data_IF_109899647937
#
_entry.id   IF_109899647937
#
_cell.length_a   1.000
_cell.length_b   1.000
_cell.length_c   1.000
_cell.angle_alpha   90.00
_cell.angle_beta   90.00
_cell.angle_gamma   90.00
#
_symmetry.space_group_name_H-M   'P 1'
#
loop_
_entity.id
_entity.type
_entity.pdbx_description
1 polymer ?
#
# COMPACT_ATOMS: atom_id res chain seq x y z
N UNK A 1 -95.91 7.91 20.20
CA UNK A 1 -95.73 8.06 19.14
C UNK A 1 -94.33 8.33 18.50
N UNK A 2 -92.96 7.21 18.11
CA UNK A 2 -92.59 6.55 17.25
C UNK A 2 -91.45 7.24 16.87
N UNK A 3 -90.61 6.05 16.88
CA UNK A 3 -89.55 5.30 16.58
C UNK A 3 -87.96 5.92 15.79
N UNK A 4 -87.28 5.52 16.82
CA UNK A 4 -85.84 5.00 16.97
C UNK A 4 -85.10 5.42 15.58
N UNK A 5 -84.31 5.93 15.44
CA UNK A 5 -82.86 5.72 14.60
C UNK A 5 -81.70 5.58 14.87
N UNK A 6 -81.52 4.61 15.14
CA UNK A 6 -80.19 3.65 15.29
C UNK A 6 -79.30 4.54 14.24
N UNK A 7 -78.30 5.42 14.27
CA UNK A 7 -77.07 5.59 13.87
C UNK A 7 -75.69 4.76 14.29
N UNK A 8 -75.56 4.01 13.26
CA UNK A 8 -74.41 3.07 13.60
C UNK A 8 -73.11 4.02 12.87
N UNK A 9 -71.86 4.28 14.45
CA UNK A 9 -71.06 4.46 13.71
C UNK A 9 -70.14 3.75 13.32
N UNK A 10 -69.85 3.31 12.20
CA UNK A 10 -69.02 2.79 11.80
C UNK A 10 -67.71 3.50 11.49
N UNK A 11 -66.70 2.95 13.10
CA UNK A 11 -65.22 3.69 13.32
C UNK A 11 -64.52 2.37 12.17
N UNK A 12 -63.88 3.22 11.28
CA UNK A 12 -62.74 3.23 10.60
C UNK A 12 -62.17 3.22 11.37
N UNK A 13 -61.04 1.83 11.61
CA UNK A 13 -60.40 1.95 12.35
C UNK A 13 -59.24 1.60 10.98
N UNK A 14 -58.51 2.81 11.18
CA UNK A 14 -57.29 3.47 10.39
C UNK A 14 -56.13 2.34 10.63
N UNK A 15 -55.52 1.67 10.39
CA UNK A 15 -54.99 0.47 10.82
C UNK A 15 -52.99 1.67 10.43
N UNK A 16 -53.04 2.32 11.08
CA UNK A 16 -51.76 2.47 11.89
C UNK A 16 -50.61 1.16 10.97
N UNK A 17 -50.42 1.74 9.44
CA UNK A 17 -49.30 0.81 9.01
C UNK A 17 -48.20 1.31 10.41
N UNK A 18 -47.81 0.20 11.05
CA UNK A 18 -46.30 0.57 11.69
C UNK A 18 -45.38 0.62 10.62
N UNK A 19 -44.78 1.76 10.10
CA UNK A 19 -43.56 2.15 9.49
C UNK A 19 -42.71 1.54 10.58
N UNK A 20 -42.16 0.46 10.00
CA UNK A 20 -41.14 -0.29 10.78
C UNK A 20 -39.73 0.86 10.17
N UNK A 21 -39.16 1.65 11.41
CA UNK A 21 -38.48 2.05 10.73
C UNK A 21 -37.23 1.93 10.21
N UNK A 22 -37.47 2.75 9.32
CA UNK A 22 -36.46 2.36 8.00
C UNK A 22 -35.24 2.03 8.73
N UNK A 23 -34.44 0.63 7.88
CA UNK A 23 -33.45 0.39 8.37
C UNK A 23 -32.43 1.65 8.52
N UNK A 24 -31.59 1.64 9.66
CA UNK A 24 -30.28 2.95 9.45
C UNK A 24 -29.78 2.85 8.29
N UNK A 25 -29.43 4.19 7.59
CA UNK A 25 -29.04 3.90 6.32
C UNK A 25 -27.26 3.94 7.12
N UNK A 26 -26.85 2.75 6.35
CA UNK A 26 -25.80 2.22 6.58
C UNK A 26 -25.01 3.62 6.70
N UNK A 27 -24.12 4.41 7.16
CA UNK A 27 -23.03 5.21 6.90
C UNK A 27 -21.44 4.34 6.12
N UNK A 28 -20.74 4.92 6.10
CA UNK A 28 -19.82 4.42 5.10
C UNK A 28 -18.85 3.62 6.02
N UNK A 29 -18.86 4.18 7.50
CA UNK A 29 -17.74 2.94 8.10
C UNK A 29 -18.52 1.55 8.82
N UNK A 30 -19.55 1.76 8.56
CA UNK A 30 -20.58 0.26 8.91
C UNK A 30 -20.16 -0.58 7.61
N UNK A 31 -20.53 -0.03 6.24
CA UNK A 31 -20.21 -0.60 4.86
C UNK A 31 -18.96 -0.90 4.63
N UNK A 32 -17.72 -0.48 5.74
CA UNK A 32 -16.34 -0.76 5.33
C UNK A 32 -16.07 -1.86 6.69
N UNK A 33 -17.01 -1.70 7.31
CA UNK A 33 -16.90 -2.81 8.20
C UNK A 33 -17.49 -4.26 7.90
N UNK A 34 -18.41 -4.10 7.43
CA UNK A 34 -19.09 -5.26 6.60
C UNK A 34 -18.27 -6.01 5.65
N UNK A 35 -17.86 -4.96 4.67
CA UNK A 35 -16.42 -5.43 3.86
C UNK A 35 -15.66 -6.47 4.29
N UNK A 36 -15.04 -5.83 5.83
CA UNK A 36 -14.08 -6.44 6.27
C UNK A 36 -14.48 -7.56 6.84
N UNK A 37 -15.65 -7.99 7.48
CA UNK A 37 -16.13 -9.08 7.26
C UNK A 37 -16.47 -10.44 5.94
N UNK A 38 -17.35 -9.72 5.02
CA UNK A 38 -17.52 -10.31 3.89
C UNK A 38 -15.74 -10.91 3.38
N UNK A 39 -14.37 -10.30 3.64
CA UNK A 39 -13.55 -10.26 2.96
C UNK A 39 -13.17 -11.60 3.69
N UNK A 40 -12.87 -11.40 4.90
CA UNK A 40 -12.58 -12.72 5.92
C UNK A 40 -13.37 -13.67 5.82
N UNK A 41 -14.69 -13.82 5.21
CA UNK A 41 -15.33 -14.87 4.55
C UNK A 41 -14.91 -15.46 3.48
N UNK A 42 -13.96 -15.26 2.70
CA UNK A 42 -13.79 -15.30 1.51
C UNK A 42 -14.36 -14.61 0.72
N UNK A 43 -15.35 -13.88 0.77
CA UNK A 43 -16.32 -13.22 -0.16
C UNK A 43 -16.32 -11.67 -0.44
N UNK A 44 -14.98 -12.05 -1.63
CA UNK A 44 -14.48 -10.63 -2.33
C UNK A 44 -14.96 -9.81 -2.80
N UNK A 45 -16.32 -10.35 -3.79
CA UNK A 45 -17.45 -9.41 -4.05
C UNK A 45 -18.19 -9.13 -3.84
N UNK A 46 -18.20 -9.06 -2.52
CA UNK A 46 -19.26 -8.69 -1.56
C UNK A 46 -18.44 -7.35 -1.03
N UNK A 47 -17.55 -7.91 -0.31
CA UNK A 47 -16.36 -6.71 0.08
C UNK A 47 -16.01 -5.28 -0.79
N UNK A 48 -15.71 -5.97 -2.00
CA UNK A 48 -15.72 -5.18 -3.40
C UNK A 48 -16.80 -3.93 -3.47
N UNK A 49 -18.10 -4.83 -3.56
CA UNK A 49 -19.67 -3.92 -3.76
C UNK A 49 -19.58 -2.87 -2.58
N UNK A 50 -19.40 -3.30 -1.08
CA UNK A 50 -19.42 -2.76 -0.05
C UNK A 50 -18.60 -1.54 0.04
N UNK A 51 -17.20 -1.58 0.13
CA UNK A 51 -16.15 -0.24 -0.02
C UNK A 51 -16.89 0.42 -1.38
N UNK A 52 -17.16 0.21 -2.68
CA UNK A 52 -17.86 0.65 -3.48
C UNK A 52 -18.74 1.90 -3.42
N UNK A 53 -19.77 1.58 -2.44
CA UNK A 53 -20.89 2.12 -1.91
C UNK A 53 -20.77 2.69 -0.84
N UNK A 54 -19.53 2.27 0.33
CA UNK A 54 -19.13 3.22 1.59
C UNK A 54 -18.04 4.72 0.69
N UNK A 55 -17.29 4.62 -0.53
CA UNK A 55 -16.71 5.16 -1.31
C UNK A 55 -17.93 6.03 -1.37
N UNK A 56 -18.97 5.82 -2.06
CA UNK A 56 -19.83 7.19 -2.86
C UNK A 56 -20.48 7.55 -1.68
N UNK A 57 -21.10 7.07 -0.85
CA UNK A 57 -21.63 7.85 0.33
C UNK A 57 -20.36 8.88 1.41
N UNK A 58 -19.06 8.78 1.05
CA UNK A 58 -18.16 9.66 1.72
C UNK A 58 -17.79 10.38 1.06
N UNK A 59 -18.19 10.40 -0.54
CA UNK A 59 -17.97 11.46 -1.83
C UNK A 59 -19.12 12.36 -0.86
N UNK A 60 -19.91 12.26 -0.28
CA UNK A 60 -21.60 13.14 -0.07
C UNK A 60 -21.16 14.17 1.22
N UNK A 61 -20.46 13.43 1.93
CA UNK A 61 -20.33 13.68 3.60
C UNK A 61 -19.54 15.26 3.81
N UNK A 62 -18.25 14.98 3.29
CA UNK A 62 -17.18 16.38 3.32
C UNK A 62 -16.22 16.22 2.82
N UNK A 63 -15.16 17.29 2.47
CA UNK A 63 -13.99 17.54 2.00
C UNK A 63 -12.93 17.29 2.74
N UNK A 64 -12.89 17.57 4.37
CA UNK A 64 -12.56 17.02 5.93
C UNK A 64 -11.80 15.67 5.61
N UNK A 65 -12.61 14.97 4.84
CA UNK A 65 -12.21 13.02 5.51
C UNK A 65 -11.42 12.56 4.12
N UNK A 66 -10.45 13.32 4.10
CA UNK A 66 -9.62 12.80 2.49
C UNK A 66 -9.17 11.50 2.76
N UNK A 67 -8.70 11.29 4.83
CA UNK A 67 -7.68 9.98 4.89
C UNK A 67 -8.75 8.98 4.58
N UNK A 68 -10.01 9.21 5.73
CA UNK A 68 -10.77 8.01 5.20
C UNK A 68 -11.39 7.97 3.87
N UNK A 69 -11.83 8.31 3.04
CA UNK A 69 -11.46 8.39 1.43
C UNK A 69 -10.59 7.71 0.87
N UNK A 70 -9.57 7.86 1.02
CA UNK A 70 -8.30 7.47 0.93
C UNK A 70 -7.89 5.84 1.23
N UNK A 71 -8.26 5.62 2.37
CA UNK A 71 -8.27 4.26 2.92
C UNK A 71 -9.49 3.67 2.38
N UNK A 72 -10.77 3.88 1.93
CA UNK A 72 -11.56 3.49 1.68
C UNK A 72 -11.11 2.40 0.03
N UNK A 73 -10.51 3.89 -0.93
CA UNK A 73 -10.04 3.76 -2.05
C UNK A 73 -9.02 2.52 -2.49
N UNK A 74 -7.86 2.51 -0.79
CA UNK A 74 -6.56 1.87 -1.37
C UNK A 74 -7.17 0.40 -0.43
N UNK A 75 -8.15 -0.06 0.13
CA UNK A 75 -8.85 -1.52 0.37
C UNK A 75 -9.71 -1.70 -1.09
N UNK A 76 -10.84 -1.13 -1.37
CA UNK A 76 -11.14 -1.50 -2.78
C UNK A 76 -9.85 -2.04 -3.84
N UNK A 77 -8.75 -1.07 -3.65
CA UNK A 77 -8.15 -1.63 -4.81
C UNK A 77 -6.82 -2.38 -4.39
N UNK A 78 -6.72 -3.11 -3.11
CA UNK A 78 -6.20 -4.48 -2.97
C UNK A 78 -7.14 -5.67 -3.59
N UNK A 79 -8.33 -5.38 -3.43
CA UNK A 79 -9.34 -6.14 -3.73
C UNK A 79 -9.18 -6.57 -5.14
N UNK A 80 -9.12 -5.47 -5.81
CA UNK A 80 -8.95 -5.54 -7.44
C UNK A 80 -8.07 -6.20 -7.69
N UNK A 81 -6.65 -5.55 -6.86
CA UNK A 81 -5.22 -6.21 -7.31
C UNK A 81 -5.34 -7.85 -6.80
N UNK A 82 -6.02 -8.16 -5.99
CA UNK A 82 -6.19 -10.17 -5.91
C UNK A 82 -6.83 -10.26 -6.70
N UNK A 83 -7.92 -9.96 -7.30
CA UNK A 83 -8.86 -10.42 -9.00
C UNK A 83 -7.90 -10.55 -10.01
N UNK A 84 -6.94 -9.50 -9.78
CA UNK A 84 -5.68 -9.17 -11.14
C UNK A 84 -6.51 -8.18 -12.32
N UNK A 85 -7.42 -7.54 -11.56
CA UNK A 85 -7.97 -5.75 -11.95
C UNK A 85 -6.58 -4.97 -11.68
N UNK A 86 -5.86 -5.09 -12.56
CA UNK A 86 -4.69 -3.74 -12.25
C UNK A 86 -4.91 -2.22 -12.84
N UNK A 87 -5.58 -2.82 -13.81
CA UNK A 87 -6.25 -1.25 -14.40
C UNK A 87 -6.93 -0.55 -13.10
N UNK A 88 -7.72 -0.93 -12.52
CA UNK A 88 -9.13 -0.67 -11.72
C UNK A 88 -8.37 -0.27 -10.64
N UNK A 89 -7.44 -1.25 -9.77
CA UNK A 89 -6.25 -1.38 -9.01
C UNK A 89 -5.30 -0.01 -8.77
N UNK A 90 -5.04 0.37 -10.30
CA UNK A 90 -4.26 1.49 -10.12
C UNK A 90 -5.01 2.65 -10.15
N UNK A 91 -6.14 2.70 -10.87
CA UNK A 91 -6.51 4.08 -10.69
C UNK A 91 -7.37 4.49 -9.33
N UNK A 92 -7.80 3.55 -8.49
CA UNK A 92 -7.95 3.42 -7.48
C UNK A 92 -6.79 3.84 -6.40
N UNK A 93 -5.54 3.33 -6.33
CA UNK A 93 -4.51 3.99 -5.84
C UNK A 93 -4.27 5.16 -6.22
N UNK A 94 -4.09 6.00 -7.54
CA UNK A 94 -4.13 7.24 -7.87
C UNK A 94 -4.94 8.00 -7.30
N UNK A 95 -6.15 7.93 -7.22
CA UNK A 95 -7.53 8.66 -6.33
C UNK A 95 -6.80 8.70 -5.18
N UNK A 96 -6.46 7.62 -4.50
CA UNK A 96 -6.47 7.47 -2.87
C UNK A 96 -4.65 8.51 -2.62
N UNK A 97 -3.91 8.54 -3.54
CA UNK A 97 -2.78 9.15 -3.53
C UNK A 97 -2.88 10.41 -3.71
N UNK A 98 -4.02 10.83 -4.58
CA UNK A 98 -3.98 12.20 -5.00
C UNK A 98 -5.30 13.16 -3.91
N UNK A 99 -6.19 12.59 -2.80
CA UNK A 99 -6.50 12.41 -1.89
C UNK A 99 -5.41 13.04 -0.69
N UNK A 100 -4.36 12.35 -0.43
CA UNK A 100 -3.76 12.53 0.85
C UNK A 100 -2.66 13.67 0.69
N UNK A 101 -2.20 13.70 -0.56
CA UNK A 101 -1.23 14.58 -1.15
C UNK A 101 -2.05 16.45 -0.73
N UNK A 102 -3.28 16.71 -1.05
CA UNK A 102 -3.94 17.75 -0.50
C UNK A 102 -4.54 17.55 1.09
N UNK A 103 -4.26 16.35 1.83
CA UNK A 103 -4.67 16.30 3.05
C UNK A 103 -3.80 17.33 4.41
N UNK A 104 -3.68 17.56 4.94
CA UNK A 104 -2.91 18.42 6.07
C UNK A 104 -2.36 17.57 6.80
N UNK A 105 -1.01 17.66 7.14
CA UNK A 105 0.45 17.08 7.73
C UNK A 105 0.18 15.68 8.13
N UNK A 106 0.63 14.64 8.20
CA UNK A 106 0.19 13.51 9.17
C UNK A 106 0.20 12.01 8.28
N UNK A 107 0.01 12.49 6.73
CA UNK A 107 0.09 11.78 5.53
C UNK A 107 0.70 10.56 5.08
N UNK A 108 2.09 10.79 5.76
CA UNK A 108 3.58 10.42 4.78
C UNK A 108 3.95 9.35 5.02
N UNK A 109 3.26 8.44 5.85
CA UNK A 109 2.94 7.07 6.10
C UNK A 109 2.03 6.12 4.83
N UNK A 110 0.84 6.80 5.03
CA UNK A 110 -0.06 6.48 3.79
C UNK A 110 0.17 6.42 2.35
N UNK A 111 0.77 7.90 2.38
CA UNK A 111 1.55 8.31 0.97
C UNK A 111 2.57 7.36 0.48
N UNK A 112 3.57 6.88 1.40
CA UNK A 112 4.92 6.19 1.37
C UNK A 112 3.82 4.69 0.62
N UNK A 113 3.16 4.05 1.63
CA UNK A 113 2.09 2.83 1.31
C UNK A 113 1.67 2.79 -0.07
N UNK A 114 1.06 3.86 -0.72
CA UNK A 114 0.23 4.08 -1.92
C UNK A 114 1.30 4.38 -3.07
N UNK A 115 2.32 4.63 -2.89
CA UNK A 115 3.38 4.62 -3.61
C UNK A 115 3.94 3.57 -4.19
N UNK A 116 4.62 2.87 -2.71
CA UNK A 116 4.95 1.75 -2.98
C UNK A 116 3.99 0.64 -3.73
N UNK A 117 2.56 0.61 -3.38
CA UNK A 117 1.88 -0.13 -4.02
C UNK A 117 1.88 -0.20 -5.47
N UNK A 118 2.06 1.43 -5.91
CA UNK A 118 1.55 1.85 -7.45
C UNK A 118 2.99 0.97 -8.07
N UNK A 119 4.03 1.32 -7.50
CA UNK A 119 5.55 1.03 -7.59
C UNK A 119 5.50 -0.79 -8.23
N UNK A 120 4.98 -1.08 -7.47
CA UNK A 120 4.90 -2.75 -7.46
C UNK A 120 4.02 -3.19 -8.57
N UNK A 121 2.53 -2.42 -8.77
CA UNK A 121 2.15 -2.40 -9.88
C UNK A 121 2.59 -2.34 -11.23
N UNK A 122 2.96 -0.73 -11.55
CA UNK A 122 3.59 -0.34 -12.26
C UNK A 122 5.04 -1.33 -12.71
N UNK A 123 5.68 -2.05 -11.84
CA UNK A 123 6.81 -3.26 -11.86
C UNK A 123 5.92 -4.78 -12.34
N UNK A 124 4.73 -4.87 -12.13
CA UNK A 124 3.98 -5.98 -12.35
C UNK A 124 3.29 -6.32 -13.68
N UNK A 125 3.53 -4.89 -14.14
CA UNK A 125 3.19 -4.54 -16.01
C UNK A 125 4.23 -4.11 -16.69
N UNK A 126 5.34 -4.69 -16.03
CA UNK A 126 6.89 -4.04 -16.68
C UNK A 126 7.01 -2.66 -17.12
N UNK A 127 6.13 -1.61 -16.48
CA UNK A 127 6.66 -0.41 -16.82
C UNK A 127 7.90 0.11 -15.37
N UNK A 128 8.49 -0.19 -15.81
CA UNK A 128 9.88 -0.17 -14.94
C UNK A 128 10.45 1.39 -14.92
N UNK A 129 10.20 2.21 -15.27
CA UNK A 129 10.62 3.59 -15.16
C UNK A 129 9.50 4.37 -14.62
N UNK A 130 8.10 4.32 -14.51
CA UNK A 130 7.15 4.15 -13.95
C UNK A 130 7.23 4.12 -12.11
N UNK A 131 8.00 2.94 -12.14
CA UNK A 131 8.21 1.51 -10.76
C UNK A 131 9.25 2.62 -10.33
N UNK A 132 9.96 2.89 -10.67
CA UNK A 132 11.54 3.33 -10.29
C UNK A 132 10.44 5.16 -9.96
N UNK A 133 10.56 6.03 -10.31
CA UNK A 133 10.19 7.12 -10.21
C UNK A 133 9.05 7.50 -8.95
N UNK A 134 8.35 6.00 -8.67
CA UNK A 134 7.75 5.71 -7.41
C UNK A 134 8.74 5.33 -6.15
N UNK A 135 9.40 4.53 -6.83
CA UNK A 135 10.05 3.75 -5.13
C UNK A 135 11.22 5.34 -5.25
N UNK A 136 11.83 5.74 -5.85
CA UNK A 136 12.22 7.38 -6.03
C UNK A 136 11.74 8.22 -5.04
N UNK A 137 10.92 8.42 -5.28
CA UNK A 137 9.71 9.07 -4.37
C UNK A 137 9.31 8.20 -3.16
N UNK A 138 9.68 7.58 -2.52
CA UNK A 138 9.57 7.00 -1.60
C UNK A 138 10.47 6.98 -0.97
N UNK A 139 11.74 6.27 -1.25
CA UNK A 139 13.09 6.50 -0.89
C UNK A 139 13.22 7.97 0.09
N UNK A 140 12.78 8.83 -1.06
CA UNK A 140 12.91 10.63 -0.72
C UNK A 140 12.10 10.75 0.56
N UNK A 141 10.77 10.40 0.47
CA UNK A 141 10.10 10.57 1.67
C UNK A 141 10.88 9.76 3.16
N UNK A 142 10.80 8.42 3.17
CA UNK A 142 11.68 7.84 3.90
C UNK A 142 13.05 8.06 4.80
N UNK A 143 13.93 8.88 4.04
CA UNK A 143 15.15 9.29 4.44
C UNK A 143 14.72 10.99 5.17
N UNK A 144 13.70 11.21 4.74
CA UNK A 144 13.01 12.92 4.79
C UNK A 144 12.65 12.31 6.58
N UNK A 145 11.68 11.47 6.74
CA UNK A 145 11.00 11.28 7.92
C UNK A 145 11.65 10.22 8.88
N UNK A 146 12.70 9.16 8.19
CA UNK A 146 13.08 8.23 9.38
C UNK A 146 14.88 8.35 9.41
N UNK A 147 15.19 8.79 8.64
CA UNK A 147 16.79 9.20 8.30
C UNK A 147 16.76 7.92 7.47
N UNK A 148 18.26 8.14 6.86
CA UNK A 148 18.79 7.34 6.01
C UNK A 148 19.27 5.97 6.30
N UNK A 149 19.71 5.93 7.74
CA UNK A 149 20.03 4.71 8.72
C UNK A 149 18.87 3.77 8.96
N UNK A 150 17.68 3.85 8.48
CA UNK A 150 16.41 3.26 9.13
C UNK A 150 15.97 2.48 8.14
N UNK A 151 15.73 1.15 8.69
CA UNK A 151 15.33 -0.29 8.04
C UNK A 151 14.48 -0.21 6.71
N UNK A 152 13.25 0.75 6.93
CA UNK A 152 12.47 1.03 5.43
C UNK A 152 13.55 1.70 4.27
N UNK A 153 14.18 3.05 4.66
CA UNK A 153 15.08 3.38 3.67
C UNK A 153 16.10 2.26 2.57
N UNK A 154 16.63 1.75 3.67
CA UNK A 154 17.55 0.57 3.19
C UNK A 154 16.73 -0.28 2.31
N UNK A 155 15.70 -1.19 2.93
CA UNK A 155 14.65 -1.68 2.30
C UNK A 155 14.21 -1.42 0.83
N UNK A 156 14.02 0.10 0.39
CA UNK A 156 13.97 0.95 -0.67
C UNK A 156 14.53 1.05 -1.79
N UNK A 157 16.26 1.14 -1.38
CA UNK A 157 17.70 1.35 -1.71
C UNK A 157 17.68 0.04 -2.03
N UNK A 158 17.24 -1.10 -1.44
CA UNK A 158 17.55 -2.66 -2.10
C UNK A 158 16.75 -2.80 -3.34
N UNK A 159 15.40 -2.34 -3.15
CA UNK A 159 14.87 -2.55 -4.54
C UNK A 159 15.16 -1.56 -5.16
N UNK A 160 15.07 -0.67 -5.44
CA UNK A 160 15.20 0.29 -6.44
C UNK A 160 16.75 0.16 -6.74
N UNK A 161 17.58 -0.38 -6.22
CA UNK A 161 19.02 -0.90 -6.84
C UNK A 161 18.99 -1.83 -7.76
N UNK A 162 18.11 -3.44 -7.49
CA UNK A 162 17.82 -3.90 -8.08
C UNK A 162 16.82 -3.75 -9.49
N UNK A 163 16.04 -3.04 -8.85
CA UNK A 163 15.10 -2.15 -10.46
C UNK A 163 16.34 -1.17 -11.82
N UNK A 164 16.60 -0.33 -11.04
CA UNK A 164 17.50 0.33 -11.74
C UNK A 164 18.49 -0.78 -12.67
N UNK A 165 19.14 -2.27 -11.97
CA UNK A 165 20.19 -2.81 -12.66
C UNK A 165 19.39 -3.31 -13.63
N UNK A 166 17.88 -3.68 -13.43
CA UNK A 166 17.00 -4.15 -14.67
C UNK A 166 16.96 -3.78 -16.00
N UNK A 167 16.82 -2.26 -15.64
CA UNK A 167 16.64 -1.03 -16.22
C UNK A 167 18.38 -0.92 -17.43
N UNK A 168 19.09 -1.40 -17.08
CA UNK A 168 20.66 -1.09 -16.86
C UNK A 168 21.59 0.28 -16.89
N UNK A 169 20.65 0.88 -16.09
CA UNK A 169 21.40 2.22 -14.93
C UNK A 169 21.99 1.81 -13.78
N UNK A 170 23.14 0.99 -14.48
CA UNK A 170 24.12 0.47 -13.55
C UNK A 170 25.07 1.40 -12.19
N UNK A 171 25.46 2.90 -13.05
CA UNK A 171 25.60 3.93 -11.97
C UNK A 171 24.84 4.09 -11.07
N UNK A 172 23.50 4.05 -11.43
CA UNK A 172 22.26 4.39 -10.51
C UNK A 172 22.67 3.38 -9.57
N UNK A 173 22.46 2.05 -9.56
CA UNK A 173 22.45 0.61 -8.88
C UNK A 173 23.46 0.74 -7.88
N UNK A 174 24.69 0.72 -8.64
CA UNK A 174 25.89 1.21 -8.08
C UNK A 174 25.89 1.91 -6.76
N UNK A 175 25.34 3.26 -7.23
CA UNK A 175 24.81 4.15 -5.87
C UNK A 175 24.20 3.99 -4.58
N UNK A 176 23.33 3.53 -5.05
CA UNK A 176 22.04 3.32 -4.53
C UNK A 176 22.84 1.80 -3.22
N UNK A 177 23.47 0.61 -4.01
CA UNK A 177 23.76 -0.41 -3.31
C UNK A 177 25.19 0.09 -2.14
N UNK A 178 25.99 0.58 -2.71
CA UNK A 178 27.05 1.43 -1.67
C UNK A 178 26.14 2.28 -0.30
N UNK A 179 25.32 2.95 -0.70
CA UNK A 179 24.68 3.65 0.35
C UNK A 179 24.02 2.98 0.77
N UNK A 180 23.19 1.67 0.81
CA UNK A 180 22.77 0.78 1.25
C UNK A 180 23.76 0.05 2.26
N UNK A 181 25.04 -0.19 1.71
CA UNK A 181 25.93 -0.71 2.30
C UNK A 181 26.08 -0.22 3.67
N UNK A 182 26.49 1.01 3.42
CA UNK A 182 27.09 2.17 4.83
C UNK A 182 26.08 2.15 6.03
N UNK A 183 24.98 2.10 5.49
CA UNK A 183 23.58 1.92 6.24
C UNK A 183 23.93 0.83 7.21
N UNK A 184 23.47 -0.56 6.53
CA UNK A 184 23.29 -1.81 7.04
C UNK A 184 24.42 -1.83 7.48
N UNK A 185 26.15 -1.99 7.66
CA UNK A 185 27.04 -1.66 8.30
C UNK A 185 27.01 -1.11 9.65
N UNK A 186 26.34 -0.35 9.51
CA UNK A 186 25.99 1.18 10.84
C UNK A 186 24.91 0.54 11.55
N UNK A 187 23.89 -0.43 10.77
CA UNK A 187 22.85 -0.63 11.67
C UNK A 187 22.92 -1.75 12.07
N UNK A 188 23.37 -3.20 11.49
CA UNK A 188 23.81 -4.51 11.99
C UNK A 188 25.13 -4.79 12.10
N UNK A 189 26.34 -4.27 11.83
CA UNK A 189 27.80 -4.61 11.54
C UNK A 189 28.23 -4.95 10.47
N UNK A 190 29.57 -4.99 10.37
CA UNK A 190 30.03 -5.25 9.05
C UNK A 190 30.26 -6.45 8.95
N UNK A 191 30.40 -7.70 9.65
CA UNK A 191 30.08 -8.83 9.95
C UNK A 191 28.65 -9.42 10.35
N UNK A 192 27.96 -9.45 9.35
CA UNK A 192 26.41 -9.30 9.30
C UNK A 192 26.29 -10.17 8.63
N UNK A 193 25.17 -11.17 8.20
CA UNK A 193 24.36 -11.75 7.18
C UNK A 193 24.17 -10.99 5.92
N UNK A 194 23.30 -9.48 6.78
CA UNK A 194 22.32 -8.81 5.96
C UNK A 194 23.50 -7.78 4.81
N UNK A 195 24.95 -7.30 5.86
CA UNK A 195 25.57 -7.03 5.27
C UNK A 195 26.29 -7.84 3.90
N UNK A 196 26.69 -9.03 4.16
CA UNK A 196 26.87 -9.85 3.07
C UNK A 196 26.18 -10.18 1.69
N UNK A 197 24.92 -9.69 1.89
CA UNK A 197 23.93 -9.68 1.42
C UNK A 197 24.05 -8.55 0.39
N UNK A 198 24.19 -7.53 0.97
CA UNK A 198 24.34 -6.01 0.18
C UNK A 198 25.43 -6.17 -0.55
N UNK A 199 26.66 -6.61 -0.25
CA UNK A 199 27.97 -6.81 -0.91
C UNK A 199 27.83 -7.92 -2.14
N UNK A 200 26.76 -8.90 -1.83
CA UNK A 200 26.68 -9.88 -2.89
C UNK A 200 26.20 -8.76 -4.51
N UNK A 201 24.78 -8.14 -3.55
CA UNK A 201 24.29 -7.07 -4.97
C UNK A 201 25.32 -6.35 -5.64
N UNK A 202 25.81 -5.42 -4.84
CA UNK A 202 26.97 -4.51 -5.18
C UNK A 202 28.15 -5.47 -6.23
N UNK A 203 28.43 -6.54 -5.81
CA UNK A 203 29.46 -7.08 -6.89
C UNK A 203 28.27 -7.26 -7.98
N UNK A 204 27.56 -7.73 -7.81
CA UNK A 204 26.77 -8.01 -9.50
C UNK A 204 26.46 -7.27 -10.61
N UNK A 205 26.06 -5.51 -9.50
CA UNK A 205 26.33 -4.49 -10.46
C UNK A 205 27.67 -4.40 -10.97
N UNK A 206 28.88 -4.12 -10.22
CA UNK A 206 29.78 -3.94 -10.72
C UNK A 206 30.64 -5.21 -11.71
N UNK A 207 30.27 -5.87 -11.44
CA UNK A 207 30.43 -6.96 -12.44
C UNK A 207 29.71 -6.59 -14.12
N UNK A 208 28.49 -6.24 -14.22
CA UNK A 208 27.71 -6.00 -15.47
C UNK A 208 28.33 -4.32 -15.69
N UNK A 209 29.35 -3.80 -14.60
CA UNK A 209 29.56 -2.49 -15.50
C UNK A 209 31.01 -2.60 -15.35
N UNK A 210 31.66 -3.67 -15.61
CA UNK A 210 33.06 -4.11 -16.36
C UNK A 210 33.93 -3.71 -15.07
N UNK A 211 33.72 -4.15 -13.58
CA UNK A 211 34.59 -4.06 -12.96
C UNK A 211 34.94 -5.33 -12.12
N UNK A 212 35.32 -6.38 -13.24
CA UNK A 212 35.63 -7.86 -12.51
C UNK A 212 36.32 -8.31 -10.80
N UNK A 213 37.33 -7.24 -11.26
CA UNK A 213 38.56 -7.14 -10.47
C UNK A 213 37.48 -7.23 -8.86
N UNK A 214 36.90 -5.55 -8.87
CA UNK A 214 36.38 -5.33 -7.54
C UNK A 214 35.21 -6.22 -6.96
N UNK A 215 34.18 -6.55 -7.79
CA UNK A 215 33.26 -7.70 -7.81
C UNK A 215 33.82 -8.76 -7.02
N UNK A 216 35.24 -9.10 -7.92
CA UNK A 216 35.43 -10.92 -7.17
C UNK A 216 36.28 -10.47 -5.93
N UNK A 217 36.45 -9.17 -5.28
CA UNK A 217 37.20 -8.72 -4.08
C UNK A 217 36.05 -8.95 -2.88
N UNK A 218 34.48 -8.24 -3.31
CA UNK A 218 33.77 -7.87 -2.44
C UNK A 218 32.39 -9.35 -2.46
N UNK A 219 32.57 -10.20 -3.47
CA UNK A 219 32.77 -11.83 -3.26
C UNK A 219 32.82 -12.66 -2.31
N UNK A 220 34.14 -12.07 -1.86
CA UNK A 220 35.19 -13.12 -1.22
C UNK A 220 35.15 -12.47 -0.19
N UNK A 221 34.94 -11.35 0.45
CA UNK A 221 34.71 -10.49 1.45
C UNK A 221 32.84 -11.45 1.84
N UNK A 222 31.83 -11.14 1.35
CA UNK A 222 30.52 -11.62 1.68
C UNK A 222 30.75 -13.10 1.84
N UNK A 223 31.94 -14.09 1.17
CA UNK A 223 32.10 -15.47 1.72
C UNK A 223 32.76 -15.26 3.06
N UNK A 224 33.53 -14.53 3.02
CA UNK A 224 34.36 -14.87 4.49
C UNK A 224 33.42 -14.11 5.51
N UNK A 225 32.60 -12.94 5.62
CA UNK A 225 31.39 -13.09 6.73
C UNK A 225 30.77 -14.18 6.77
N UNK A 226 30.24 -15.09 5.69
CA UNK A 226 29.53 -16.53 5.93
C UNK A 226 29.93 -17.47 6.54
N UNK A 227 31.37 -17.54 6.30
CA UNK A 227 31.48 -18.54 7.08
C UNK A 227 32.34 -18.46 8.04
N UNK A 228 32.78 -17.09 8.82
CA UNK A 228 32.47 -16.52 10.28
C UNK A 228 31.61 -17.22 10.68
N UNK A 229 30.00 -16.64 10.16
CA UNK A 229 28.81 -16.78 10.94
C UNK A 229 28.31 -18.32 11.12
N UNK A 230 29.19 -18.71 10.45
CA UNK A 230 29.00 -20.76 10.38
C UNK A 230 29.50 -21.21 11.12
N UNK A 231 31.02 -21.12 12.00
CA UNK A 231 32.30 -21.35 12.78
C UNK A 231 31.60 -21.02 14.28
N UNK A 232 30.76 -19.54 14.12
CA UNK A 232 30.22 -19.42 15.32
C UNK A 232 29.05 -19.78 15.89
N UNK A 233 28.43 -20.88 14.95
CA UNK A 233 27.60 -21.78 15.53
C UNK A 233 27.18 -23.03 16.10
#
# INVERSE_FOLDING_TARGET
>A
MSRSALILLAILSAGCRDASPAAPVADAETLRQRATASRSEGRADEAAQLLAQAITLQQTKSRDDRAASADLRRELAALRMSADDLAGAEKLYREALALLETAPRGSDTAIINLRTQLAGLCYRQARLNEAADFYHSVLALEVATLGEGHPDPLGTMSILGGLELKRGKLAEAEALFRRQLTGVQKLHGAEKRETASVIDNLADVLEKAGQPAEAARLRDEAKRIRHKLCDEC
#
